data_IF_020604856957
#
_entry.id   IF_020604856957
#
_cell.length_a   1.000
_cell.length_b   1.000
_cell.length_c   1.000
_cell.angle_alpha   90.00
_cell.angle_beta   90.00
_cell.angle_gamma   90.00
#
_symmetry.space_group_name_H-M   'P 1'
#
loop_
_entity.id
_entity.type
_entity.pdbx_description
1 polymer ?
#
# COMPACT_ATOMS: atom_id res chain seq x y z
N UNK A 1 -5.68 15.61 -0.86
CA UNK A 1 -5.40 15.85 -2.48
C UNK A 1 -6.31 17.35 -2.54
N UNK A 2 -5.46 18.36 -3.69
CA UNK A 2 -6.45 19.15 -3.82
C UNK A 2 -7.19 19.11 -4.70
N UNK A 3 -8.50 19.89 -4.86
CA UNK A 3 -9.68 19.42 -6.17
C UNK A 3 -9.24 19.75 -7.29
N UNK A 4 -8.66 20.76 -7.77
CA UNK A 4 -8.47 20.93 -9.11
C UNK A 4 -7.70 19.79 -9.58
N UNK A 5 -6.74 19.62 -9.14
CA UNK A 5 -5.56 18.43 -9.07
C UNK A 5 -6.38 16.90 -9.18
N UNK A 6 -7.63 16.66 -8.27
CA UNK A 6 -8.43 15.34 -8.73
C UNK A 6 -9.16 15.74 -9.68
N UNK A 7 -9.62 16.86 -10.51
CA UNK A 7 -10.75 17.26 -11.67
C UNK A 7 -9.15 16.81 -12.82
N UNK A 8 -8.37 17.24 -12.72
CA UNK A 8 -7.34 17.64 -14.14
C UNK A 8 -7.17 15.75 -14.02
N UNK A 9 -6.24 14.97 -12.81
CA UNK A 9 -6.13 13.62 -12.79
C UNK A 9 -7.32 12.40 -13.58
N UNK A 10 -8.52 13.02 -13.27
CA UNK A 10 -9.75 12.68 -14.15
C UNK A 10 -9.97 12.30 -14.88
N UNK A 11 -9.89 13.62 -15.65
CA UNK A 11 -9.96 13.72 -16.87
C UNK A 11 -8.56 13.01 -17.91
N UNK A 12 -7.48 13.39 -17.22
CA UNK A 12 -6.49 12.25 -18.16
C UNK A 12 -6.37 11.02 -17.93
N UNK A 13 -7.15 10.32 -16.71
CA UNK A 13 -7.71 9.03 -16.78
C UNK A 13 -8.65 8.41 -18.01
N UNK A 14 -9.84 9.41 -17.93
CA UNK A 14 -10.75 9.44 -19.55
C UNK A 14 -10.13 9.09 -20.51
N UNK A 15 -9.08 10.33 -20.85
CA UNK A 15 -8.26 10.50 -22.05
C UNK A 15 -7.66 9.06 -22.53
N UNK A 16 -6.64 8.21 -21.45
CA UNK A 16 -6.18 6.98 -21.85
C UNK A 16 -6.99 5.88 -21.56
N UNK A 17 -8.18 5.77 -20.87
CA UNK A 17 -9.46 4.66 -21.70
C UNK A 17 -9.80 4.86 -22.67
N UNK A 18 -10.04 6.34 -23.39
CA UNK A 18 -10.72 6.62 -24.71
C UNK A 18 -9.16 6.08 -25.81
N UNK A 19 -8.09 5.72 -25.36
CA UNK A 19 -7.00 5.48 -25.85
C UNK A 19 -7.00 4.13 -26.03
N UNK A 20 -6.96 3.59 -24.89
CA UNK A 20 -7.51 2.14 -24.93
C UNK A 20 -8.29 1.46 -25.60
N UNK A 21 -9.55 2.10 -25.41
CA UNK A 21 -10.88 1.78 -26.59
C UNK A 21 -10.56 1.76 -27.82
N UNK A 22 -9.51 2.61 -28.35
CA UNK A 22 -10.15 2.98 -29.97
C UNK A 22 -8.55 2.15 -30.21
N UNK A 23 -7.50 2.07 -29.65
CA UNK A 23 -6.63 1.38 -30.20
C UNK A 23 -6.04 -0.16 -29.61
N UNK A 24 -7.07 -0.51 -29.22
CA UNK A 24 -6.59 -2.07 -28.34
C UNK A 24 -5.60 -2.74 -29.20
N UNK A 25 -6.26 -2.54 -30.58
CA UNK A 25 -5.88 -3.75 -31.60
C UNK A 25 -4.21 -3.45 -31.93
N UNK A 26 -3.76 -2.15 -31.53
CA UNK A 26 -2.30 -2.03 -31.87
C UNK A 26 -1.70 -1.68 -30.56
N UNK A 27 -2.11 -1.71 -29.37
CA UNK A 27 -1.49 -1.48 -28.18
C UNK A 27 -1.00 -3.33 -27.62
N UNK A 28 0.31 -3.17 -27.02
CA UNK A 28 0.17 -4.81 -26.16
C UNK A 28 -0.84 -4.63 -25.27
N UNK A 29 -1.11 -6.02 -24.55
CA UNK A 29 -1.54 -5.86 -23.31
C UNK A 29 -0.93 -4.69 -22.13
N UNK A 30 -2.24 -3.78 -21.30
CA UNK A 30 -1.94 -2.94 -20.28
C UNK A 30 -1.73 -3.58 -19.25
N UNK A 31 -1.15 -2.86 -18.43
CA UNK A 31 -1.13 -3.17 -16.85
C UNK A 31 -0.94 -1.38 -16.17
N UNK A 32 -2.51 -1.52 -15.71
CA UNK A 32 -2.21 -0.02 -15.11
C UNK A 32 -2.73 0.22 -13.45
N UNK A 33 -1.11 0.67 -13.19
CA UNK A 33 -1.14 0.15 -12.02
C UNK A 33 -1.18 2.25 -10.85
N UNK A 34 -2.41 1.89 -10.03
CA UNK A 34 -2.79 3.63 -9.84
C UNK A 34 -2.25 3.24 -8.00
N UNK A 35 -1.32 4.37 -7.77
CA UNK A 35 -0.21 3.64 -6.63
C UNK A 35 -0.26 5.08 -5.21
N UNK A 36 -1.14 5.21 -4.40
CA UNK A 36 -0.59 6.11 -3.01
C UNK A 36 -0.08 5.98 -2.18
N UNK A 37 1.14 6.45 -2.00
CA UNK A 37 1.86 6.27 -0.57
C UNK A 37 1.98 7.39 0.35
N UNK A 38 1.88 7.19 1.85
CA UNK A 38 0.84 7.51 3.02
C UNK A 38 1.82 7.43 4.14
N UNK A 39 2.46 8.81 4.59
CA UNK A 39 3.25 8.67 5.35
C UNK A 39 4.64 8.25 5.88
N UNK A 40 5.03 7.50 4.27
CA UNK A 40 6.94 7.76 3.82
C UNK A 40 7.49 8.92 4.22
N UNK A 41 9.21 8.09 4.58
CA UNK A 41 9.31 9.39 5.10
C UNK A 41 9.81 10.92 4.19
N UNK A 42 9.50 10.70 2.46
CA UNK A 42 9.53 12.05 1.92
C UNK A 42 8.04 13.18 1.69
N UNK A 43 7.30 12.08 2.70
CA UNK A 43 5.84 12.94 2.76
C UNK A 43 5.35 12.78 4.20
N UNK A 44 6.21 13.84 5.23
CA UNK A 44 6.06 13.27 6.22
C UNK A 44 4.12 14.50 7.14
N UNK A 45 3.66 14.47 5.65
CA UNK A 45 2.46 15.48 5.75
C UNK A 45 1.03 15.03 6.71
N UNK A 46 1.40 13.54 6.69
CA UNK A 46 0.24 12.44 7.00
C UNK A 46 0.41 12.45 8.44
N UNK A 47 -0.83 13.62 9.44
CA UNK A 47 -0.89 13.30 10.65
C UNK A 47 -1.03 12.03 11.25
N UNK A 48 -2.00 11.42 10.57
CA UNK A 48 -2.72 10.05 10.97
C UNK A 48 -2.62 9.20 10.01
N UNK A 49 -2.14 8.54 9.52
CA UNK A 49 -1.87 7.36 8.70
C UNK A 49 -3.28 6.62 8.52
N UNK A 50 -3.43 5.64 10.25
CA UNK A 50 -4.79 4.88 9.62
C UNK A 50 -6.09 5.59 9.34
N UNK A 51 -6.25 6.98 9.98
CA UNK A 51 -7.22 7.45 9.28
C UNK A 51 -7.23 7.48 8.13
N UNK A 52 -6.17 7.69 7.65
CA UNK A 52 -6.31 8.27 5.92
C UNK A 52 -6.76 6.88 5.05
N UNK A 53 -5.83 6.08 5.62
CA UNK A 53 -6.17 4.59 4.41
C UNK A 53 -7.83 4.06 5.41
N UNK A 54 -8.48 4.53 6.27
CA UNK A 54 -9.57 4.00 6.59
C UNK A 54 -10.91 4.86 5.61
N UNK A 55 -10.39 6.18 5.50
CA UNK A 55 -11.48 7.26 5.12
C UNK A 55 -11.32 6.74 3.39
N UNK A 56 -9.76 6.47 2.92
CA UNK A 56 -9.62 6.08 1.59
C UNK A 56 -10.58 4.76 1.16
N UNK A 57 -10.02 3.76 2.09
CA UNK A 57 -10.98 2.33 1.86
C UNK A 57 -12.43 2.21 2.00
N UNK A 58 -13.08 3.76 3.21
CA UNK A 58 -14.44 4.01 2.83
C UNK A 58 -15.07 4.22 1.98
N UNK A 59 -14.54 6.02 1.69
CA UNK A 59 -14.50 6.17 0.10
C UNK A 59 -14.69 4.99 -1.16
N UNK A 60 -13.84 4.28 -1.24
CA UNK A 60 -13.62 3.07 -2.39
C UNK A 60 -15.21 2.49 -2.25
N UNK A 61 -15.40 1.89 -0.45
CA UNK A 61 -16.74 0.71 -0.57
C UNK A 61 -17.99 1.80 -1.22
N UNK A 62 -17.80 3.22 -1.04
CA UNK A 62 -19.39 3.64 -1.30
C UNK A 62 -19.46 4.02 -3.10
N UNK A 63 -18.26 3.46 -3.75
CA UNK A 63 -18.63 3.82 -4.63
C UNK A 63 -18.58 2.02 -5.68
N UNK A 64 -18.52 1.46 -4.37
CA UNK A 64 -18.87 -0.15 -4.69
C UNK A 64 -17.35 -0.65 -5.12
N UNK A 65 -16.25 -0.41 -4.53
CA UNK A 65 -14.90 -1.18 -4.82
C UNK A 65 -14.72 -2.40 -4.12
N UNK A 66 -14.48 -3.51 -4.22
CA UNK A 66 -13.73 -4.84 -3.36
C UNK A 66 -12.58 -4.19 -2.56
N UNK A 67 -12.36 -4.71 -1.57
CA UNK A 67 -10.97 -3.98 -0.75
C UNK A 67 -10.45 -5.41 -0.35
N UNK A 68 -9.18 -5.19 -0.68
CA UNK A 68 -8.54 -6.59 0.00
C UNK A 68 -7.17 -5.80 0.88
N UNK A 69 -6.47 -6.58 1.73
CA UNK A 69 -5.90 -5.91 2.62
C UNK A 69 -4.42 -6.92 2.62
N UNK A 70 -2.92 -6.70 2.52
CA UNK A 70 -1.96 -7.26 2.92
C UNK A 70 -1.03 -6.75 3.49
N UNK A 71 -0.60 -7.68 4.48
CA UNK A 71 0.28 -7.42 5.44
C UNK A 71 1.57 -7.87 5.10
N UNK A 72 1.51 -8.99 4.58
CA UNK A 72 2.86 -9.77 3.91
C UNK A 72 4.14 -9.37 4.31
N UNK A 73 4.66 -7.84 4.22
CA UNK A 73 5.79 -7.27 3.88
C UNK A 73 5.96 -6.09 5.60
N UNK A 74 6.89 -5.40 4.83
CA UNK A 74 7.37 -4.48 5.57
C UNK A 74 6.20 -3.28 5.49
N UNK A 75 5.68 -3.46 4.42
CA UNK A 75 4.77 -2.37 4.08
C UNK A 75 3.18 -2.81 4.62
N UNK A 76 2.35 -2.08 4.81
CA UNK A 76 1.04 -3.12 4.63
C UNK A 76 0.44 -1.82 3.21
N UNK A 77 -0.35 -2.40 2.86
CA UNK A 77 -0.64 -2.12 1.31
C UNK A 77 -2.58 -2.40 1.40
N UNK A 78 -3.65 -1.47 0.92
CA UNK A 78 -4.78 -1.70 0.69
C UNK A 78 -5.02 -1.28 -0.91
N UNK A 79 -5.48 -2.87 -0.95
CA UNK A 79 -5.89 -2.77 -2.55
C UNK A 79 -7.70 -2.55 -2.46
N UNK A 80 -8.05 -1.37 -3.79
CA UNK A 80 -9.47 -1.18 -3.89
C UNK A 80 -9.66 -1.24 -5.38
N UNK A 81 -10.50 -2.50 -5.44
CA UNK A 81 -10.48 -3.02 -6.79
C UNK A 81 -11.65 -2.37 -7.96
N UNK A 82 -12.06 -1.86 -8.68
CA UNK A 82 -12.95 -0.99 -9.94
C UNK A 82 -12.60 -1.78 -10.92
N UNK A 83 -13.40 -3.14 -10.67
CA UNK A 83 -12.96 -4.41 -12.11
C UNK A 83 -11.37 -4.68 -11.86
N UNK A 84 -10.85 -4.11 -13.90
CA UNK A 84 -9.78 -4.66 -13.99
C UNK A 84 -8.95 -3.46 -13.46
N UNK A 85 -9.49 -3.09 -12.75
CA UNK A 85 -7.90 -1.39 -12.48
C UNK A 85 -8.30 -1.68 -10.79
N UNK A 86 -7.22 -1.83 -10.00
CA UNK A 86 -6.78 -1.44 -9.16
C UNK A 86 -6.57 -0.32 -8.34
N UNK A 87 -6.46 0.67 -7.77
CA UNK A 87 -6.06 1.32 -6.61
C UNK A 87 -5.92 0.45 -5.71
N UNK A 88 -3.99 0.95 -5.15
CA UNK A 88 -3.08 0.67 -4.00
C UNK A 88 -2.87 2.06 -3.05
N UNK A 89 -2.90 1.74 -2.23
CA UNK A 89 -2.56 2.77 -0.84
C UNK A 89 -1.85 2.12 -0.06
N UNK A 90 -0.89 2.52 -0.14
CA UNK A 90 0.31 1.96 0.63
C UNK A 90 0.97 2.87 1.75
N UNK A 91 1.28 2.43 2.89
CA UNK A 91 1.71 2.84 3.95
C UNK A 91 3.00 1.73 4.74
N UNK A 92 4.03 2.44 5.91
CA UNK A 92 4.61 1.75 6.28
C UNK A 92 3.52 0.39 7.41
N UNK A 93 4.20 -0.43 7.39
CA UNK A 93 3.24 -1.55 8.82
C UNK A 93 3.38 -1.42 9.97
N UNK A 94 4.01 -0.54 10.57
CA UNK A 94 4.29 -0.08 11.99
C UNK A 94 3.48 0.87 12.34
N UNK A 95 3.13 2.07 10.73
CA UNK A 95 1.86 3.10 11.23
C UNK A 95 0.54 2.09 11.07
N UNK A 96 -0.04 1.19 10.85
CA UNK A 96 -1.20 0.60 11.35
C UNK A 96 -1.43 -0.57 12.52
N UNK A 97 0.14 -1.06 12.35
CA UNK A 97 0.23 -2.51 13.23
C UNK A 97 0.96 -2.45 14.45
N UNK A 98 0.77 -2.89 15.38
CA UNK A 98 1.71 -2.66 16.35
C UNK A 98 2.65 -4.05 16.06
N UNK A 99 4.14 -3.94 16.76
CA UNK A 99 4.99 -4.74 16.26
C UNK A 99 5.45 -5.65 17.16
N UNK A 100 4.81 -6.89 17.42
CA UNK A 100 4.81 -7.28 18.66
C UNK A 100 6.62 -8.55 18.44
N UNK A 101 6.94 -8.38 19.18
CA UNK A 101 8.46 -9.73 19.24
C UNK A 101 7.99 -10.87 20.18
N UNK A 102 7.84 -11.80 19.20
CA UNK A 102 7.52 -13.06 20.17
C UNK A 102 8.66 -14.36 20.36
N UNK A 103 9.91 -13.96 20.10
CA UNK A 103 10.88 -14.42 19.89
C UNK A 103 11.81 -14.37 19.22
N UNK A 104 12.74 -14.88 19.25
CA UNK A 104 14.12 -14.42 18.84
C UNK A 104 14.54 -15.85 17.91
N UNK A 105 15.03 -16.01 16.70
CA UNK A 105 15.43 -16.89 15.97
C UNK A 105 16.42 -16.72 15.53
N UNK A 106 18.07 -17.84 14.94
CA UNK A 106 19.08 -17.78 14.57
C UNK A 106 18.53 -18.10 13.15
N UNK A 107 19.19 -17.05 11.95
CA UNK A 107 18.93 -17.22 11.02
C UNK A 107 20.19 -17.23 9.96
N UNK A 108 20.44 -18.15 9.64
CA UNK A 108 22.04 -18.39 9.08
C UNK A 108 21.60 -17.00 7.47
N UNK A 109 22.42 -15.71 7.66
CA UNK A 109 22.01 -15.03 6.40
C UNK A 109 23.57 -15.39 5.74
N UNK A 110 23.58 -15.13 4.57
CA UNK A 110 24.93 -14.71 3.10
C UNK A 110 25.03 -13.62 3.38
N UNK A 111 25.60 -12.86 4.05
CA UNK A 111 26.51 -11.58 4.06
C UNK A 111 27.65 -11.74 2.90
N UNK A 112 27.95 -10.64 2.34
CA UNK A 112 28.90 -10.33 1.51
C UNK A 112 29.95 -9.29 2.55
N UNK A 113 31.02 -10.01 2.93
CA UNK A 113 32.17 -9.11 2.72
C UNK A 113 33.19 -8.99 1.87
N UNK A 114 33.85 -7.97 1.54
CA UNK A 114 34.99 -8.20 0.53
C UNK A 114 35.09 -8.87 0.07
N UNK A 115 34.77 -10.02 -1.17
CA UNK A 115 35.79 -10.82 -2.19
C UNK A 115 35.10 -12.19 -1.63
N UNK A 116 34.43 -12.74 -0.50
CA UNK A 116 33.88 -14.14 -0.44
C UNK A 116 32.67 -13.94 -0.30
N UNK A 117 31.84 -15.21 0.30
CA UNK A 117 30.75 -15.19 0.37
C UNK A 117 30.76 -16.12 2.12
N UNK A 118 30.42 -14.97 3.13
CA UNK A 118 30.20 -15.82 4.20
C UNK A 118 29.22 -16.33 5.03
N UNK A 119 28.58 -17.35 5.35
CA UNK A 119 27.61 -18.09 6.18
C UNK A 119 28.04 -17.58 7.93
N UNK A 120 26.83 -16.21 8.08
CA UNK A 120 26.90 -16.15 9.70
C UNK A 120 25.40 -16.16 9.93
N UNK A 121 25.13 -16.80 11.29
CA UNK A 121 24.26 -16.85 11.93
C UNK A 121 24.10 -15.28 12.57
N UNK A 122 22.90 -14.85 12.08
CA UNK A 122 22.29 -13.60 13.03
C UNK A 122 21.18 -13.81 13.80
N UNK A 123 21.07 -13.87 15.42
CA UNK A 123 19.81 -13.50 15.32
C UNK A 123 19.15 -12.59 14.91
N UNK A 124 17.90 -12.65 14.17
CA UNK A 124 16.53 -12.46 14.27
C UNK A 124 15.47 -12.29 14.63
N UNK A 125 14.93 -11.16 15.68
CA UNK A 125 13.51 -11.08 16.42
C UNK A 125 12.44 -11.83 14.98
N UNK A 126 11.68 -12.64 15.63
CA UNK A 126 10.50 -13.24 15.27
C UNK A 126 9.27 -12.07 15.67
N UNK A 127 8.72 -11.67 14.80
CA UNK A 127 7.97 -10.74 14.94
C UNK A 127 6.58 -11.49 14.21
N UNK A 128 5.78 -11.04 15.03
CA UNK A 128 3.89 -11.09 14.85
C UNK A 128 3.38 -9.56 14.77
N UNK A 129 2.19 -8.97 13.97
CA UNK A 129 1.76 -7.85 13.87
C UNK A 129 0.29 -8.02 14.44
N UNK A 130 0.25 -7.10 15.53
CA UNK A 130 -1.07 -6.93 16.13
C UNK A 130 -1.17 -5.61 15.45
N UNK A 131 -2.12 -6.39 14.44
CA UNK A 131 -2.86 -5.26 13.54
C UNK A 131 -4.56 -4.83 13.60
N UNK A 132 -4.58 -3.67 14.22
CA UNK A 132 -5.91 -2.70 14.59
C UNK A 132 -7.03 -2.61 13.79
N UNK A 133 -8.33 -2.73 13.73
CA UNK A 133 -9.44 -2.76 12.78
C UNK A 133 -9.62 -1.59 12.45
N UNK A 134 -8.85 -0.88 11.68
CA UNK A 134 -8.07 0.22 10.78
C UNK A 134 -9.58 0.90 10.50
N UNK A 135 -10.98 0.05 10.40
CA UNK A 135 -12.14 0.63 10.76
C UNK A 135 -12.69 1.06 11.91
N UNK A 136 -12.76 0.92 13.27
CA UNK A 136 -12.40 1.46 14.36
C UNK A 136 -12.11 2.57 14.41
N UNK A 137 -11.02 3.12 14.07
CA UNK A 137 -10.05 4.35 13.69
C UNK A 137 -10.92 5.53 13.31
N UNK A 138 -11.46 5.19 12.04
CA UNK A 138 -12.31 6.09 11.81
C UNK A 138 -13.80 6.54 12.13
N UNK A 139 -14.23 5.78 12.97
CA UNK A 139 -15.55 5.72 14.12
C UNK A 139 -15.18 6.41 15.24
N UNK A 140 -13.47 7.25 15.55
CA UNK A 140 -13.90 8.02 16.85
C UNK A 140 -13.54 9.38 16.78
N UNK A 141 -13.56 9.96 15.07
CA UNK A 141 -13.47 11.32 14.98
C UNK A 141 -14.87 11.68 14.59
N UNK A 142 -15.86 11.33 15.54
CA UNK A 142 -17.03 12.19 15.20
C UNK A 142 -17.13 13.20 16.41
#
# INVERSE_FOLDING_TARGET
MKYEKAIEMAEDLRKVADFIEKQYSQVPDIDVEITSYVGFGWDKSAENIPAIIADTVLAGLAEGASVRKDYGSSYFRAFLGFGELEYRVICERDAVCTRRVIGTQMVTKSMTPEGEWTEKEVQEDVVEWDCHPLLAAAKETD
#
